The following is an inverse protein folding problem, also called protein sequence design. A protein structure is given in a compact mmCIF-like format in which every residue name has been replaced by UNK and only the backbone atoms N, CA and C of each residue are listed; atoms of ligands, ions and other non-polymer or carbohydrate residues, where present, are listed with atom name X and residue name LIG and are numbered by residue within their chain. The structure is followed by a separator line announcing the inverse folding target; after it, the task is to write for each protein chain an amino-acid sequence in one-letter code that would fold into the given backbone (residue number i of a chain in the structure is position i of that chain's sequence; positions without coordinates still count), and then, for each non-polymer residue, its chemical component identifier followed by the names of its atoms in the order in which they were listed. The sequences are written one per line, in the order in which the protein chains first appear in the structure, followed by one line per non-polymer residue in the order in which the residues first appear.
data_IF_377542277951
#
_entry.id   IF_377542277951
#
_cell.length_a   1.000
_cell.length_b   1.000
_cell.length_c   1.000
_cell.angle_alpha   90.00
_cell.angle_beta   90.00
_cell.angle_gamma   90.00
#
_symmetry.space_group_name_H-M   'P 1'
#
loop_
_entity.id
_entity.type
_entity.pdbx_description
1 polymer ?
#
# COMPACT_ATOMS: atom_id res chain seq x y z
N UNK A 1 -12.64 19.94 5.70
CA UNK A 1 -12.70 18.72 4.95
C UNK A 1 -11.36 18.24 5.67
N UNK A 2 -11.88 16.87 5.96
CA UNK A 2 -10.67 15.91 6.63
C UNK A 2 -10.70 15.05 5.83
N UNK A 3 -11.73 14.50 5.26
CA UNK A 3 -11.61 13.04 4.42
C UNK A 3 -12.41 13.34 3.20
N UNK A 4 -11.69 13.13 1.66
CA UNK A 4 -11.92 12.70 0.74
C UNK A 4 -12.83 11.71 0.09
N UNK A 5 -13.92 11.21 -0.12
CA UNK A 5 -14.11 10.08 -0.71
C UNK A 5 -14.81 10.24 -2.22
N UNK A 6 -14.02 9.48 -3.44
CA UNK A 6 -14.31 9.40 -5.00
C UNK A 6 -14.69 8.35 -5.26
N UNK A 7 -15.49 7.41 -5.26
CA UNK A 7 -16.09 6.51 -5.91
C UNK A 7 -16.66 6.19 -7.27
N UNK A 8 -16.53 5.23 -8.01
CA UNK A 8 -17.49 5.34 -9.26
C UNK A 8 -17.37 6.22 -10.50
N UNK A 9 -16.33 7.09 -10.23
CA UNK A 9 -16.00 7.66 -11.01
C UNK A 9 -14.92 7.30 -12.71
N UNK A 10 -15.93 6.89 -13.27
CA UNK A 10 -15.89 6.44 -14.70
C UNK A 10 -14.39 7.08 -15.62
N UNK A 11 -14.81 8.34 -15.50
CA UNK A 11 -13.91 9.39 -16.46
C UNK A 11 -13.72 10.05 -15.63
N UNK A 12 -12.65 10.07 -14.39
CA UNK A 12 -12.13 11.02 -13.69
C UNK A 12 -10.78 10.55 -14.27
N UNK A 13 -10.20 11.06 -14.22
CA UNK A 13 -8.54 11.20 -15.62
C UNK A 13 -7.77 11.68 -13.87
N UNK A 14 -7.97 12.80 -13.22
CA UNK A 14 -6.89 13.51 -12.50
C UNK A 14 -7.69 13.80 -11.53
N UNK A 15 -6.96 14.15 -10.12
CA UNK A 15 -7.50 14.70 -8.93
C UNK A 15 -7.11 16.69 -9.08
N UNK A 16 -7.77 17.21 -8.44
CA UNK A 16 -7.65 18.44 -8.17
C UNK A 16 -6.32 19.06 -8.40
N UNK A 17 -5.56 19.45 -9.58
CA UNK A 17 -4.46 20.57 -8.59
C UNK A 17 -4.19 21.63 -7.68
N UNK A 18 -3.18 21.38 -6.49
CA UNK A 18 -2.93 22.53 -5.62
C UNK A 18 -4.01 21.80 -4.52
N UNK A 19 -4.33 21.01 -4.54
CA UNK A 19 -4.81 20.13 -3.34
C UNK A 19 -4.73 20.44 -1.87
N UNK A 20 -3.18 20.87 -2.06
CA UNK A 20 -2.74 21.27 -0.52
C UNK A 20 -3.06 22.88 -0.30
N UNK A 21 -3.79 23.31 -1.05
CA UNK A 21 -4.04 24.43 -0.85
C UNK A 21 -5.74 24.66 -1.07
N UNK A 22 -6.65 24.00 -1.84
CA UNK A 22 -8.05 23.65 -2.00
C UNK A 22 -8.05 22.83 -0.54
N UNK A 23 -7.47 22.02 -0.14
CA UNK A 23 -7.77 21.01 1.40
C UNK A 23 -6.58 20.93 1.75
N UNK A 24 -6.51 22.20 2.39
CA UNK A 24 -5.30 21.82 3.60
C UNK A 24 -5.43 20.99 5.02
N UNK A 25 -6.80 20.81 5.15
CA UNK A 25 -6.45 19.82 6.59
C UNK A 25 -7.10 18.82 5.82
N UNK A 26 -7.26 18.15 4.90
CA UNK A 26 -6.87 16.72 4.36
C UNK A 26 -6.23 16.15 4.78
N UNK A 27 -6.67 14.65 5.75
CA UNK A 27 -6.11 13.84 6.12
C UNK A 27 -6.54 12.39 5.58
N UNK A 28 -7.64 12.06 5.50
CA UNK A 28 -7.87 10.79 4.20
C UNK A 28 -8.77 11.02 3.15
N UNK A 29 -7.94 10.29 2.37
CA UNK A 29 -8.44 10.36 0.90
C UNK A 29 -8.09 8.89 0.52
N UNK A 30 -9.58 8.68 0.25
CA UNK A 30 -10.42 7.40 -0.71
C UNK A 30 -10.96 7.19 -1.82
N UNK A 31 -9.71 6.55 -2.62
CA UNK A 31 -10.58 5.97 -4.04
C UNK A 31 -10.32 5.03 -4.40
N UNK A 32 -12.11 4.68 -5.08
CA UNK A 32 -13.06 3.20 -5.09
C UNK A 32 -13.49 3.36 -6.61
N UNK A 33 -12.61 2.34 -7.67
CA UNK A 33 -13.70 2.30 -8.65
C UNK A 33 -13.39 3.58 -9.54
N UNK A 34 -12.64 4.18 -9.86
CA UNK A 34 -12.25 4.88 -10.36
C UNK A 34 -10.88 4.51 -12.15
N UNK A 35 -11.35 3.32 -12.88
CA UNK A 35 -10.37 3.15 -13.89
C UNK A 35 -9.42 4.16 -14.49
N UNK A 36 -10.00 5.04 -14.75
CA UNK A 36 -9.36 6.13 -15.83
C UNK A 36 -8.01 7.14 -15.17
N UNK A 37 -8.10 7.53 -13.80
CA UNK A 37 -7.40 8.28 -12.76
C UNK A 37 -5.72 7.55 -13.07
N UNK A 38 -5.08 8.50 -13.63
CA UNK A 38 -3.71 8.11 -13.89
C UNK A 38 -2.73 8.37 -12.81
N UNK A 39 -2.63 9.50 -12.44
CA UNK A 39 -1.24 9.87 -11.50
C UNK A 39 -2.57 10.53 -9.98
N UNK A 40 -1.57 10.81 -9.31
CA UNK A 40 -1.52 11.97 -8.21
C UNK A 40 -1.27 13.68 -8.98
N UNK A 41 -1.98 14.66 -8.82
CA UNK A 41 -1.74 15.53 -9.36
C UNK A 41 -0.38 16.24 -8.96
N UNK A 42 0.39 16.90 -10.16
CA UNK A 42 2.11 17.74 -10.00
C UNK A 42 2.50 18.81 -8.22
N UNK A 43 1.49 18.81 -7.71
CA UNK A 43 1.92 19.42 -6.63
C UNK A 43 1.65 18.62 -5.56
N UNK A 44 1.87 17.59 -5.72
CA UNK A 44 1.35 16.14 -4.92
C UNK A 44 -0.21 16.17 -3.78
N UNK A 45 0.10 15.15 -2.85
CA UNK A 45 -0.89 15.14 -1.80
C UNK A 45 -0.92 16.52 -0.75
N UNK A 46 -1.86 16.42 -0.33
CA UNK A 46 -1.75 17.49 1.08
C UNK A 46 -0.92 16.68 2.08
N UNK A 47 -0.10 17.67 2.76
CA UNK A 47 0.92 17.14 3.73
C UNK A 47 0.16 16.57 5.06
N UNK A 48 -0.58 17.18 5.52
CA UNK A 48 -1.62 16.45 6.42
C UNK A 48 -2.15 15.31 5.99
N UNK A 49 -2.07 14.47 4.53
CA UNK A 49 -2.70 12.92 4.29
C UNK A 49 -2.24 12.34 5.37
N UNK A 50 -3.08 11.40 6.08
CA UNK A 50 -2.06 10.26 7.39
C UNK A 50 -2.77 9.19 6.42
N UNK A 51 -4.16 8.57 5.85
CA UNK A 51 -4.66 7.98 5.24
C UNK A 51 -4.83 8.07 3.88
N UNK A 52 -4.61 6.78 2.74
CA UNK A 52 -4.57 6.66 1.67
C UNK A 52 -5.17 5.48 0.96
N UNK A 53 -6.46 5.60 0.64
CA UNK A 53 -6.82 3.90 0.53
C UNK A 53 -6.91 4.09 -1.43
N UNK A 54 -7.10 2.72 -1.70
CA UNK A 54 -7.06 3.24 -3.23
C UNK A 54 -7.58 1.66 -3.54
N UNK A 55 -8.84 1.57 -4.36
CA UNK A 55 -9.49 0.56 -4.52
C UNK A 55 -10.07 0.34 -5.78
N UNK A 56 -9.49 -0.97 -6.74
CA UNK A 56 -10.20 -0.72 -8.15
C UNK A 56 -9.99 0.30 -8.90
N UNK A 57 -8.38 1.10 -8.75
CA UNK A 57 -8.50 2.37 -9.29
C UNK A 57 -6.97 2.32 -10.17
N UNK A 58 -6.87 1.22 -11.23
CA UNK A 58 -5.79 0.09 -12.14
C UNK A 58 -5.01 1.28 -12.50
N UNK A 59 -5.52 2.23 -13.30
CA UNK A 59 -4.29 2.89 -13.90
C UNK A 59 -3.38 3.99 -13.01
N UNK A 60 -4.05 4.14 -11.71
CA UNK A 60 -3.14 4.75 -10.79
C UNK A 60 -2.14 4.15 -10.04
N UNK A 61 -3.04 2.57 -9.83
CA UNK A 61 -1.65 1.80 -8.97
C UNK A 61 -0.64 0.77 -10.01
N UNK A 62 -1.06 1.25 -11.53
CA UNK A 62 0.03 0.99 -12.53
C UNK A 62 0.58 2.35 -13.10
N UNK A 63 0.35 3.41 -12.32
CA UNK A 63 1.40 4.76 -12.52
C UNK A 63 1.89 5.09 -11.27
N UNK A 64 1.72 3.85 -9.79
CA UNK A 64 2.57 4.53 -8.54
C UNK A 64 3.86 4.49 -8.95
N UNK A 65 4.90 4.70 -9.36
CA UNK A 65 5.98 4.91 -9.44
C UNK A 65 6.19 6.62 -9.62
N UNK A 66 4.99 7.10 -10.04
CA UNK A 66 5.01 8.71 -10.02
C UNK A 66 4.21 9.22 -8.93
N UNK A 67 4.18 8.23 -8.40
CA UNK A 67 3.81 8.81 -6.68
C UNK A 67 4.05 10.00 -6.06
N UNK A 68 5.38 9.83 -6.25
CA UNK A 68 5.95 11.15 -5.80
C UNK A 68 5.86 10.94 -4.19
N UNK A 69 5.46 9.90 -2.76
CA UNK A 69 4.81 10.20 -1.75
C UNK A 69 5.92 10.61 -0.65
N UNK A 70 7.29 10.36 -1.29
CA UNK A 70 8.73 10.58 -0.45
C UNK A 70 8.29 12.23 0.10
N UNK A 71 8.30 13.00 -0.87
CA UNK A 71 7.58 14.38 -0.51
C UNK A 71 6.97 15.35 0.38
N UNK A 72 6.11 14.44 1.49
CA UNK A 72 5.41 14.51 1.98
C UNK A 72 5.97 13.83 3.62
N UNK A 73 6.75 15.74 4.09
CA UNK A 73 7.43 15.94 5.35
C UNK A 73 6.86 15.78 6.57
N UNK A 74 5.47 14.99 6.95
CA UNK A 74 4.92 15.19 8.25
C UNK A 74 4.39 13.61 7.78
N UNK A 75 4.63 12.63 7.01
CA UNK A 75 3.98 11.29 7.00
C UNK A 75 4.35 10.18 8.11
N UNK A 76 4.19 10.88 9.59
CA UNK A 76 4.73 9.81 10.52
C UNK A 76 3.88 8.73 10.96
N UNK A 77 2.58 8.76 9.91
CA UNK A 77 1.52 8.14 10.16
C UNK A 77 0.89 7.48 8.79
N UNK A 78 1.37 7.26 7.88
CA UNK A 78 1.04 6.95 6.40
C UNK A 78 0.10 5.75 6.73
N UNK A 79 -1.22 5.61 7.13
CA UNK A 79 -1.91 4.52 6.30
C UNK A 79 -2.19 3.88 4.62
N UNK A 80 -1.82 3.17 4.01
CA UNK A 80 -1.51 2.96 2.69
C UNK A 80 -2.42 1.96 2.74
N UNK A 81 -3.63 1.44 2.33
CA UNK A 81 -4.71 0.25 1.53
C UNK A 81 -4.89 0.08 0.33
N UNK A 82 -4.49 -0.94 -0.18
CA UNK A 82 -4.32 -1.21 -1.55
C UNK A 82 -5.22 -2.32 -1.84
N UNK A 83 -6.15 -2.05 -2.68
CA UNK A 83 -7.00 -3.68 -3.48
C UNK A 83 -7.04 -3.23 -5.15
N UNK A 84 -6.21 -4.24 -5.28
CA UNK A 84 -6.37 -4.15 -6.85
C UNK A 84 -6.68 -5.53 -6.80
N UNK A 85 -7.34 -6.23 -8.66
CA UNK A 85 -8.07 -7.14 -8.70
C UNK A 85 -7.10 -8.03 -9.49
N UNK A 86 -6.31 -7.74 -9.42
CA UNK A 86 -4.90 -8.81 -9.69
C UNK A 86 -4.40 -8.62 -11.14
N UNK A 87 -4.86 -7.44 -11.89
CA UNK A 87 -4.55 -7.02 -13.38
C UNK A 87 -3.62 -6.60 -12.97
N UNK A 88 -2.50 -5.70 -12.49
CA UNK A 88 -1.45 -4.43 -12.14
C UNK A 88 -0.33 -5.26 -13.22
N UNK A 89 -0.09 -4.75 -13.87
CA UNK A 89 0.97 -4.25 -15.28
C UNK A 89 2.72 -4.63 -14.38
N UNK A 90 3.10 -5.91 -14.75
CA UNK A 90 4.67 -5.79 -14.65
C UNK A 90 5.43 -4.61 -14.23
N UNK A 91 5.98 -4.37 -13.19
CA UNK A 91 6.76 -2.83 -12.77
C UNK A 91 8.15 -3.56 -11.88
N UNK A 92 8.83 -2.43 -12.38
CA UNK A 92 10.39 -2.39 -11.53
C UNK A 92 10.31 -1.41 -10.29
N UNK A 93 10.22 -1.86 -9.45
CA UNK A 93 10.43 -1.24 -7.81
C UNK A 93 9.20 0.10 -7.24
N UNK A 94 8.95 0.11 -6.75
CA UNK A 94 7.77 0.65 -5.68
C UNK A 94 8.70 1.39 -4.71
N UNK A 95 8.78 2.76 -4.97
CA UNK A 95 9.25 3.42 -4.19
C UNK A 95 8.28 4.21 -2.80
N UNK A 96 7.86 3.48 -2.29
CA UNK A 96 7.25 3.62 -0.85
C UNK A 96 8.05 4.23 -0.47
N UNK A 97 6.93 5.47 0.72
CA UNK A 97 7.64 6.49 2.01
C UNK A 97 8.16 5.66 3.12
N UNK A 98 9.31 5.66 3.29
CA UNK A 98 9.92 5.23 4.55
C UNK A 98 8.91 5.05 6.01
N UNK A 99 7.99 6.26 5.93
CA UNK A 99 7.33 6.76 7.06
C UNK A 99 5.77 6.17 7.07
N UNK A 100 6.05 5.18 6.07
CA UNK A 100 4.62 4.33 6.23
C UNK A 100 4.67 3.50 7.57
N UNK A 101 3.41 3.57 8.22
CA UNK A 101 3.30 2.53 9.83
C UNK A 101 2.11 1.39 9.69
N UNK A 102 1.23 1.44 8.62
CA UNK A 102 0.38 0.54 8.14
C UNK A 102 0.31 0.54 7.00
N UNK A 103 0.64 -1.18 6.45
CA UNK A 103 0.73 -1.42 4.91
C UNK A 103 -0.36 -2.41 4.81
N UNK A 104 -1.84 -1.98 4.10
CA UNK A 104 -2.36 -3.20 4.00
C UNK A 104 -2.48 -3.63 2.28
N UNK A 105 -2.02 -4.74 1.68
CA UNK A 105 -2.33 -4.79 -0.04
C UNK A 105 -2.64 -6.20 -0.08
N UNK A 106 -4.14 -5.88 -1.20
CA UNK A 106 -4.86 -7.35 -1.26
C UNK A 106 -4.64 -7.79 -2.92
N UNK A 107 -4.00 -8.45 -3.41
CA UNK A 107 -4.31 -8.99 -4.75
C UNK A 107 -3.75 -8.13 -5.78
N UNK A 108 -2.06 -7.79 -5.49
CA UNK A 108 -1.45 -6.66 -6.33
C UNK A 108 -0.01 -7.84 -6.34
N UNK A 109 0.32 -8.19 -7.87
CA UNK A 109 1.05 -8.98 -8.13
C UNK A 109 2.31 -8.67 -8.07
N UNK A 110 2.53 -7.57 -7.91
CA UNK A 110 4.32 -6.26 -8.32
C UNK A 110 4.69 -6.19 -6.94
N UNK A 111 4.25 -6.52 -6.10
CA UNK A 111 4.75 -5.80 -4.74
C UNK A 111 6.01 -6.93 -4.79
N UNK A 112 7.24 -6.69 -4.35
CA UNK A 112 8.45 -6.76 -4.53
C UNK A 112 9.25 -7.17 -3.14
N UNK A 113 10.14 -8.02 -2.36
CA UNK A 113 10.46 -8.14 -1.29
C UNK A 113 11.65 -6.64 -0.88
N UNK A 114 11.89 -6.33 -1.99
CA UNK A 114 12.77 -4.63 -2.08
C UNK A 114 12.01 -4.03 -1.54
N UNK A 115 10.78 -3.30 -2.47
CA UNK A 115 9.94 -2.49 -2.10
C UNK A 115 9.30 -2.57 -0.20
N UNK A 116 9.25 -3.41 0.23
CA UNK A 116 8.93 -3.68 2.04
C UNK A 116 10.05 -3.96 2.73
N UNK A 117 11.56 -3.96 2.42
CA UNK A 117 12.46 -3.60 3.22
C UNK A 117 12.95 -2.57 3.18
N UNK A 118 12.34 -1.56 2.40
CA UNK A 118 12.39 -0.12 2.48
C UNK A 118 11.88 0.60 3.52
N UNK A 119 11.25 -0.43 4.40
CA UNK A 119 9.69 0.50 4.96
C UNK A 119 10.45 0.47 6.65
N UNK A 120 11.37 1.36 7.07
CA UNK A 120 11.58 1.02 8.25
C UNK A 120 11.07 1.42 9.44
N UNK A 121 9.67 2.28 8.84
CA UNK A 121 8.76 2.31 10.24
C UNK A 121 7.51 1.53 10.11
N UNK A 122 7.70 0.53 9.58
CA UNK A 122 6.37 -0.14 9.42
C UNK A 122 6.09 -0.90 10.48
N UNK A 123 4.81 -0.65 11.33
CA UNK A 123 4.48 -1.66 12.56
C UNK A 123 3.56 -2.39 11.92
N UNK A 124 2.34 -2.36 11.10
CA UNK A 124 1.10 -3.11 10.56
C UNK A 124 1.56 -3.71 9.11
N UNK A 125 1.73 -4.49 9.02
CA UNK A 125 1.58 -5.15 7.37
C UNK A 125 0.45 -6.51 7.04
N UNK A 126 -0.66 -5.93 6.55
CA UNK A 126 -1.42 -7.17 5.88
C UNK A 126 -1.62 -7.03 4.14
N UNK A 127 -1.19 -8.88 4.22
CA UNK A 127 -0.74 -9.04 2.53
C UNK A 127 -2.08 -9.92 2.60
N UNK A 128 -2.75 -9.96 1.22
CA UNK A 128 -4.00 -10.84 0.98
C UNK A 128 -3.69 -10.77 -0.46
N UNK A 129 -4.17 -12.80 -0.75
CA UNK A 129 -4.12 -12.99 -1.92
C UNK A 129 -2.57 -12.48 -3.47
N UNK A 130 -1.55 -12.39 -2.84
CA UNK A 130 -0.74 -12.12 -3.57
C UNK A 130 0.09 -13.40 -4.15
N UNK A 131 0.21 -13.27 -5.46
CA UNK A 131 1.14 -14.78 -6.15
C UNK A 131 2.38 -14.48 -5.66
N UNK A 132 2.99 -16.24 -5.62
CA UNK A 132 4.33 -15.99 -5.19
C UNK A 132 5.06 -16.08 -4.00
N UNK A 133 4.06 -15.56 -2.51
CA UNK A 133 4.50 -15.08 -1.59
C UNK A 133 5.17 -16.14 -0.99
N UNK A 134 5.53 -17.46 -0.98
CA UNK A 134 6.18 -18.22 -0.38
C UNK A 134 7.75 -17.83 -0.81
N UNK A 135 8.27 -17.60 -1.98
CA UNK A 135 9.28 -16.99 -2.64
C UNK A 135 9.71 -15.50 -1.68
N UNK A 136 8.73 -14.84 -1.96
CA UNK A 136 8.57 -13.21 -1.35
C UNK A 136 9.55 -13.88 0.18
N UNK A 137 8.40 -14.63 1.12
CA UNK A 137 8.76 -14.88 2.33
C UNK A 137 10.14 -15.26 2.80
N UNK A 138 11.05 -16.23 2.03
CA UNK A 138 12.04 -16.69 2.02
C UNK A 138 12.65 -15.53 2.19
N UNK A 139 13.10 -14.56 1.00
CA UNK A 139 13.61 -13.44 1.00
C UNK A 139 13.05 -12.37 1.81
N UNK A 140 11.84 -12.27 2.01
CA UNK A 140 11.51 -11.33 3.17
C UNK A 140 12.61 -10.59 4.66
N UNK A 141 13.13 -9.57 4.58
CA UNK A 141 13.86 -9.15 5.90
C UNK A 141 12.88 -8.30 6.30
N UNK A 142 11.76 -8.49 6.21
CA UNK A 142 10.74 -7.80 6.91
C UNK A 142 11.58 -6.51 7.80
N UNK A 143 11.09 -5.46 7.95
CA UNK A 143 12.07 -4.21 9.07
C UNK A 143 11.58 -4.87 10.60
N UNK A 144 12.63 -4.29 11.41
CA UNK A 144 12.69 -4.50 13.01
C UNK A 144 11.03 -4.17 13.44
N UNK A 145 10.55 -3.06 13.19
CA UNK A 145 9.44 -2.26 13.52
C UNK A 145 8.32 -3.05 13.23
N UNK A 146 8.03 -4.30 12.36
CA UNK A 146 7.31 -4.76 12.04
C UNK A 146 6.33 -5.40 13.80
N UNK A 147 5.37 -5.18 13.91
CA UNK A 147 4.56 -5.31 15.75
C UNK A 147 3.46 -6.33 15.03
N UNK A 148 2.62 -5.99 14.09
CA UNK A 148 2.00 -6.88 13.36
C UNK A 148 2.15 -7.37 11.96
N UNK A 149 1.54 -9.04 11.78
CA UNK A 149 1.45 -9.32 10.41
C UNK A 149 0.66 -9.79 10.43
N UNK A 150 -0.24 -9.59 9.11
CA UNK A 150 -1.86 -10.27 8.68
C UNK A 150 -1.35 -10.90 7.56
N UNK A 151 -1.41 -12.46 7.26
CA UNK A 151 -1.25 -12.76 5.96
C UNK A 151 -2.73 -13.66 5.82
N UNK A 152 -3.60 -13.70 4.75
CA UNK A 152 -4.76 -14.20 4.21
C UNK A 152 -5.15 -14.19 3.17
N UNK A 153 -5.11 -15.69 2.68
CA UNK A 153 -5.95 -16.24 1.22
C UNK A 153 -4.69 -16.51 0.59
N UNK A 154 -3.61 -16.85 1.27
CA UNK A 154 -2.48 -17.66 0.68
C UNK A 154 -2.05 -19.00 0.51
N UNK A 155 -3.03 -19.50 -0.55
CA UNK A 155 -2.93 -21.19 -0.75
C UNK A 155 -1.84 -21.75 -0.99
N UNK A 156 -1.18 -21.47 -1.36
CA UNK A 156 0.77 -21.84 -1.98
C UNK A 156 1.79 -21.38 -0.49
N UNK A 157 1.06 -20.79 0.51
CA UNK A 157 2.23 -21.08 1.57
C UNK A 157 1.86 -21.95 2.29
N UNK A 158 2.95 -22.31 2.36
CA UNK A 158 3.51 -23.73 3.50
C UNK A 158 4.22 -23.32 4.72
N UNK A 159 5.16 -22.45 4.77
CA UNK A 159 5.67 -22.11 5.71
C UNK A 159 6.33 -20.87 6.09
N UNK A 160 6.11 -20.15 7.15
CA UNK A 160 6.46 -18.94 7.00
C UNK A 160 7.84 -18.23 7.34
N UNK A 161 9.12 -18.61 7.68
CA UNK A 161 10.29 -18.22 8.03
C UNK A 161 10.61 -17.54 8.77
N UNK A 162 9.53 -16.96 9.12
CA UNK A 162 9.26 -15.76 10.13
C UNK A 162 10.10 -15.27 11.40
N UNK A 163 11.50 -17.06 11.64
CA UNK A 163 11.84 -16.97 13.06
C UNK A 163 13.02 -15.47 13.40
N UNK A 164 13.45 -14.73 12.80
CA UNK A 164 13.95 -13.40 12.50
C UNK A 164 13.32 -12.42 13.13
N UNK A 165 11.87 -12.11 13.03
CA UNK A 165 11.00 -11.29 13.23
C UNK A 165 10.93 -11.34 15.06
N UNK A 166 11.77 -10.72 15.84
CA UNK A 166 11.90 -10.47 17.44
C UNK A 166 10.91 -9.63 17.86
N UNK A 167 10.45 -8.62 17.07
CA UNK A 167 9.58 -7.47 17.28
C UNK A 167 7.82 -7.79 17.32
N UNK A 168 7.66 -9.01 16.20
CA UNK A 168 6.05 -9.33 16.13
C UNK A 168 5.77 -9.95 17.36
N UNK A 169 4.22 -8.84 17.25
CA UNK A 169 3.88 -8.74 18.44
C UNK A 169 2.53 -9.72 18.14
N UNK A 170 1.78 -10.17 16.95
CA UNK A 170 0.64 -10.31 16.50
C UNK A 170 0.66 -10.97 15.52
N UNK A 171 0.59 -12.23 14.70
CA UNK A 171 0.67 -12.99 13.72
C UNK A 171 -0.80 -13.26 13.34
N UNK A 172 -1.60 -13.00 12.30
CA UNK A 172 -2.61 -13.52 12.27
C UNK A 172 -2.41 -14.42 10.64
N UNK A 173 -3.30 -15.31 10.28
CA UNK A 173 -3.20 -16.19 9.49
C UNK A 173 -4.74 -16.64 8.95
N UNK A 174 -5.40 -16.34 8.13
CA UNK A 174 -6.69 -16.78 7.54
C UNK A 174 -6.45 -17.51 6.36
N UNK A 175 -7.25 -18.33 5.93
CA UNK A 175 -7.74 -19.02 4.59
C UNK A 175 -6.14 -19.32 3.62
N UNK A 176 -4.92 -19.82 4.20
CA UNK A 176 -3.87 -20.49 4.32
C UNK A 176 -3.74 -21.78 4.38
N UNK A 177 -4.53 -22.31 2.78
CA UNK A 177 -5.00 -23.74 3.18
C UNK A 177 -3.89 -24.91 3.38
N UNK A 178 -2.48 -24.37 2.99
CA UNK A 178 -1.26 -25.80 2.99
C UNK A 178 -0.23 -25.08 4.21
N UNK A 179 -0.83 -24.33 5.48
CA UNK A 179 0.24 -23.99 6.41
C UNK A 179 -0.15 -25.20 7.67
#
# INVERSE_FOLDING_TARGET
MTSLSIGYCEKLKWLPDHMQELLPSLNGLHLSNCPEIESFPQGGLPFNLQQLEIINCKKLVNGRKEWCLQGLPRLRELELVIYHDGSDEEMEHWELPFSIRRLEVSNLKTISSQDLKSLTSLEFLYIAYLPHIQSLLEEWRLPSSLSELYLYGHHELNSLGLCYLTSLLRLRIGNCCNL
#
